data_IF_248428304153
#
_entry.id   IF_248428304153
#
_cell.length_a   1.000
_cell.length_b   1.000
_cell.length_c   1.000
_cell.angle_alpha   90.00
_cell.angle_beta   90.00
_cell.angle_gamma   90.00
#
_symmetry.space_group_name_H-M   'P 1'
#
loop_
_entity.id
_entity.type
_entity.pdbx_description
1 polymer ?
#
# COMPACT_ATOMS: atom_id res chain seq x y z
N UNK A 1 29.13 -55.35 4.50
CA UNK A 1 28.28 -53.42 3.48
C UNK A 1 28.58 -52.31 4.79
N UNK A 2 29.08 -51.34 4.44
CA UNK A 2 29.43 -50.30 5.02
C UNK A 2 28.44 -49.53 4.79
N UNK A 3 27.54 -48.70 6.00
CA UNK A 3 26.65 -48.14 6.61
C UNK A 3 27.37 -46.90 6.71
N UNK A 4 27.15 -45.70 5.95
CA UNK A 4 27.25 -44.30 5.74
C UNK A 4 26.20 -43.79 6.58
N UNK A 5 26.90 -42.72 8.07
CA UNK A 5 26.32 -42.27 8.40
C UNK A 5 26.40 -40.59 8.43
N UNK A 6 25.33 -40.13 8.04
CA UNK A 6 25.31 -38.88 7.59
C UNK A 6 25.13 -37.95 9.00
N UNK A 7 26.10 -37.84 9.38
CA UNK A 7 26.48 -36.59 10.37
C UNK A 7 25.10 -35.12 10.56
N UNK A 8 24.24 -35.00 10.46
CA UNK A 8 23.36 -34.04 10.58
C UNK A 8 24.03 -32.72 11.95
N UNK A 9 24.97 -31.69 11.42
CA UNK A 9 25.38 -30.85 12.39
C UNK A 9 24.16 -30.02 12.78
N UNK A 10 23.25 -30.51 13.76
CA UNK A 10 23.09 -29.57 14.43
C UNK A 10 23.78 -27.95 15.30
N UNK A 11 23.28 -27.21 14.57
CA UNK A 11 24.19 -25.76 14.98
C UNK A 11 23.41 -25.62 16.19
N UNK A 12 23.95 -26.11 17.26
CA UNK A 12 23.05 -25.29 18.35
C UNK A 12 23.41 -24.44 18.57
N UNK A 13 22.54 -23.17 18.33
CA UNK A 13 22.29 -21.81 18.43
C UNK A 13 22.77 -21.83 20.21
N UNK A 14 23.40 -21.57 20.70
CA UNK A 14 23.79 -20.81 21.94
C UNK A 14 22.75 -20.45 22.65
N UNK A 15 21.90 -20.85 23.73
CA UNK A 15 21.36 -20.33 24.78
C UNK A 15 21.54 -19.67 25.43
N UNK A 16 21.16 -18.02 25.00
CA UNK A 16 21.62 -17.10 26.08
C UNK A 16 20.27 -16.70 26.38
N UNK A 17 19.61 -17.01 27.61
CA UNK A 17 18.75 -17.05 28.48
C UNK A 17 19.19 -15.51 29.12
N UNK A 18 19.06 -14.63 28.06
CA UNK A 18 19.04 -12.82 28.60
C UNK A 18 17.68 -12.58 29.15
N UNK A 19 17.34 -12.48 30.38
CA UNK A 19 17.11 -12.07 31.76
C UNK A 19 16.56 -10.97 31.51
N UNK A 20 17.05 -10.15 30.53
CA UNK A 20 17.54 -8.69 30.48
C UNK A 20 17.01 -7.87 29.71
N UNK A 21 15.92 -6.95 29.99
CA UNK A 21 14.71 -5.89 29.48
C UNK A 21 14.78 -5.70 27.91
N UNK A 22 13.20 -6.20 27.67
CA UNK A 22 12.84 -5.70 26.34
C UNK A 22 13.01 -4.09 25.71
N UNK A 23 14.47 -3.80 25.41
CA UNK A 23 15.26 -2.78 25.07
C UNK A 23 14.29 -2.63 23.64
N UNK A 24 13.42 -2.02 23.60
CA UNK A 24 13.15 -1.76 22.84
C UNK A 24 13.76 -0.25 21.49
N UNK A 25 15.02 -1.02 21.30
CA UNK A 25 16.08 -0.89 20.28
C UNK A 25 15.21 -0.74 18.85
N UNK A 26 15.08 -0.10 17.83
CA UNK A 26 14.66 0.05 16.62
C UNK A 26 14.30 -0.85 15.66
N UNK A 27 15.58 -1.63 15.86
CA UNK A 27 15.93 -2.89 14.77
C UNK A 27 15.14 -4.23 15.66
N UNK A 28 14.40 -4.55 14.74
CA UNK A 28 13.59 -5.96 14.30
C UNK A 28 13.69 -7.28 15.81
N UNK A 29 12.95 -7.08 16.46
CA UNK A 29 12.27 -7.86 17.42
C UNK A 29 11.85 -9.15 17.03
N UNK A 30 11.99 -9.56 15.89
CA UNK A 30 11.33 -10.76 15.34
C UNK A 30 11.95 -11.95 15.32
N UNK A 31 11.25 -12.93 16.19
CA UNK A 31 11.68 -14.14 17.00
C UNK A 31 11.11 -15.07 15.89
N UNK A 32 11.46 -16.18 15.92
CA UNK A 32 11.15 -17.45 15.44
C UNK A 32 11.42 -18.76 16.80
N UNK A 33 10.90 -19.44 17.00
CA UNK A 33 10.74 -20.38 17.89
C UNK A 33 10.35 -21.61 17.43
N UNK A 34 11.01 -22.49 17.48
CA UNK A 34 10.43 -24.26 17.24
C UNK A 34 10.26 -25.12 18.27
N UNK A 35 9.37 -25.04 18.38
CA UNK A 35 8.85 -26.08 19.65
C UNK A 35 8.98 -27.68 19.44
N UNK A 36 9.09 -28.18 20.75
CA UNK A 36 9.29 -29.87 20.60
C UNK A 36 8.34 -30.48 19.61
N UNK A 37 7.24 -29.89 19.65
CA UNK A 37 6.14 -30.73 18.90
C UNK A 37 6.28 -30.68 17.07
N UNK A 38 7.33 -30.00 16.93
CA UNK A 38 7.66 -29.20 15.81
C UNK A 38 6.74 -27.92 15.02
N UNK A 39 5.92 -27.53 15.38
CA UNK A 39 5.49 -26.15 15.37
C UNK A 39 6.46 -25.10 15.46
N UNK A 40 5.84 -24.28 14.65
CA UNK A 40 6.92 -22.82 14.79
C UNK A 40 6.28 -21.69 15.09
N UNK A 41 6.30 -20.97 15.77
CA UNK A 41 6.40 -19.91 16.13
C UNK A 41 6.96 -18.31 16.11
N UNK A 42 6.42 -17.91 15.47
CA UNK A 42 7.05 -16.40 15.12
C UNK A 42 5.88 -15.04 15.24
N UNK A 43 6.96 -14.24 16.38
CA UNK A 43 7.04 -13.10 16.79
C UNK A 43 7.15 -11.92 15.87
N UNK A 44 5.92 -11.39 14.70
CA UNK A 44 5.98 -10.02 13.86
C UNK A 44 4.91 -9.04 14.74
N UNK A 45 5.78 -8.34 15.47
CA UNK A 45 4.99 -7.20 16.31
C UNK A 45 4.69 -6.12 14.30
N UNK A 46 4.25 -5.64 14.85
CA UNK A 46 3.61 -4.27 13.34
C UNK A 46 4.55 -3.22 13.75
N UNK A 47 5.13 -2.97 12.74
CA UNK A 47 6.25 -1.39 12.97
C UNK A 47 5.48 -0.38 12.66
N UNK A 48 5.68 0.43 14.23
CA UNK A 48 4.95 1.85 14.14
C UNK A 48 6.32 2.44 13.01
N UNK A 49 5.73 3.72 12.35
CA UNK A 49 6.03 4.82 11.41
C UNK A 49 6.61 5.98 12.47
N UNK A 50 7.60 6.59 12.44
CA UNK A 50 8.52 7.45 13.27
C UNK A 50 8.03 8.87 12.77
N UNK A 51 7.84 9.59 14.27
CA UNK A 51 7.35 10.78 13.69
C UNK A 51 8.59 11.59 12.96
N UNK A 52 10.07 11.23 13.08
CA UNK A 52 11.02 12.08 12.41
C UNK A 52 10.94 11.77 10.71
N UNK A 53 10.14 10.91 10.30
CA UNK A 53 9.83 10.62 8.85
C UNK A 53 8.52 11.30 8.28
N UNK A 54 7.76 11.59 9.46
CA UNK A 54 6.75 11.87 8.69
C UNK A 54 6.82 13.70 7.95
N UNK A 55 5.85 14.36 6.98
CA UNK A 55 5.99 15.49 6.90
C UNK A 55 5.21 16.43 7.35
N UNK A 56 5.32 17.66 7.84
CA UNK A 56 4.14 18.26 8.24
C UNK A 56 3.01 18.81 7.21
N UNK A 57 1.71 18.97 7.48
CA UNK A 57 0.48 19.09 6.64
C UNK A 57 0.97 20.41 6.24
N UNK A 58 1.16 20.82 4.56
CA UNK A 58 1.04 21.99 4.58
C UNK A 58 -0.20 23.20 4.96
N UNK A 59 0.04 24.28 5.39
CA UNK A 59 -0.98 25.00 5.76
C UNK A 59 -1.69 25.80 4.59
N UNK A 60 -3.11 25.92 4.63
CA UNK A 60 -3.62 26.32 3.79
C UNK A 60 -3.69 27.73 3.80
N UNK A 61 -2.93 28.19 3.13
CA UNK A 61 -3.59 29.73 2.76
C UNK A 61 -4.51 29.69 2.33
N UNK A 62 -5.85 29.93 2.49
CA UNK A 62 -7.16 30.43 1.75
C UNK A 62 -6.74 31.86 1.70
N UNK A 63 -6.46 32.79 0.71
CA UNK A 63 -6.38 33.53 0.32
C UNK A 63 -8.25 33.97 0.34
N UNK A 64 -8.71 34.89 1.04
CA UNK A 64 -9.82 34.93 1.52
C UNK A 64 -10.90 35.74 0.13
N UNK A 65 -10.83 34.75 -1.17
CA UNK A 65 -11.82 34.93 -2.08
C UNK A 65 -13.16 34.28 -1.38
N UNK A 66 -13.72 34.79 -0.98
CA UNK A 66 -15.23 34.38 -1.26
C UNK A 66 -15.84 33.39 -1.74
N UNK A 67 -15.61 31.70 -1.21
CA UNK A 67 -15.71 30.86 -2.09
C UNK A 67 -17.33 30.74 -2.45
N UNK A 68 -18.04 31.52 -2.21
CA UNK A 68 -19.78 32.02 -2.88
C UNK A 68 -19.20 31.93 -4.53
N UNK A 69 -18.47 32.99 -4.95
CA UNK A 69 -18.03 33.81 -6.11
C UNK A 69 -16.97 33.18 -7.01
N UNK A 70 -16.18 32.03 -6.46
CA UNK A 70 -15.22 31.96 -7.30
C UNK A 70 -16.10 29.79 -8.36
N UNK A 71 -16.37 29.36 -6.84
CA UNK A 71 -17.28 28.08 -7.22
C UNK A 71 -18.25 28.91 -8.52
N UNK A 72 -19.06 29.65 -8.27
CA UNK A 72 -20.29 30.00 -9.51
C UNK A 72 -19.14 30.40 -10.86
N UNK A 73 -18.31 31.49 -10.64
CA UNK A 73 -17.62 31.20 -12.31
C UNK A 73 -16.83 30.49 -12.40
N UNK A 74 -16.08 29.26 -11.76
CA UNK A 74 -16.08 28.02 -12.56
C UNK A 74 -16.95 26.96 -13.34
N UNK A 75 -18.28 26.83 -12.36
CA UNK A 75 -19.13 25.61 -13.17
C UNK A 75 -19.32 26.79 -14.62
N UNK A 76 -19.64 27.62 -14.73
CA UNK A 76 -20.03 28.20 -16.19
C UNK A 76 -18.73 28.03 -17.41
N UNK A 77 -18.06 28.10 -16.96
CA UNK A 77 -16.72 27.74 -18.18
C UNK A 77 -16.75 26.72 -18.96
N UNK A 78 -17.43 25.67 -18.67
CA UNK A 78 -16.83 24.86 -19.41
C UNK A 78 -18.62 24.04 -19.58
N UNK A 79 -18.98 24.31 -20.29
CA UNK A 79 -20.65 24.04 -20.90
C UNK A 79 -20.08 22.96 -21.60
N UNK A 80 -19.12 22.41 -22.42
CA UNK A 80 -18.95 21.16 -23.09
C UNK A 80 -17.94 19.89 -22.40
N UNK A 81 -17.76 20.21 -20.72
CA UNK A 81 -16.66 19.87 -20.36
C UNK A 81 -15.38 20.47 -20.26
N UNK A 82 -14.42 19.54 -19.62
CA UNK A 82 -12.59 19.49 -20.01
C UNK A 82 -12.57 19.22 -21.29
N UNK A 83 -11.45 19.27 -21.72
CA UNK A 83 -10.60 18.54 -22.93
C UNK A 83 -9.76 17.58 -22.77
N UNK A 84 -10.31 16.57 -23.33
CA UNK A 84 -9.23 15.11 -23.36
C UNK A 84 -7.79 15.35 -23.10
N UNK A 85 -7.35 16.80 -24.25
CA UNK A 85 -5.54 17.18 -23.32
C UNK A 85 -5.87 17.08 -22.27
N UNK A 86 -6.86 17.80 -21.31
CA UNK A 86 -6.53 18.55 -20.09
C UNK A 86 -6.54 17.41 -19.11
N UNK A 87 -7.40 16.27 -19.48
CA UNK A 87 -7.71 14.84 -18.81
C UNK A 87 -6.21 14.21 -18.82
N UNK A 88 -5.81 13.60 -20.05
CA UNK A 88 -4.42 13.23 -20.22
C UNK A 88 -3.41 14.24 -19.54
N UNK A 89 -2.63 14.83 -19.13
CA UNK A 89 -2.17 15.70 -18.56
C UNK A 89 -2.34 15.39 -16.91
N UNK A 90 -3.53 15.78 -16.50
CA UNK A 90 -3.80 15.72 -15.05
C UNK A 90 -3.91 14.21 -14.90
N UNK A 91 -4.49 13.56 -15.45
CA UNK A 91 -4.29 12.18 -14.87
C UNK A 91 -3.11 10.93 -15.61
N UNK A 92 -2.27 11.38 -15.98
CA UNK A 92 -1.08 11.21 -16.65
C UNK A 92 -1.34 10.05 -17.57
N UNK A 93 -2.40 9.78 -18.17
CA UNK A 93 -2.63 8.97 -19.14
C UNK A 93 -2.78 8.80 -20.49
N UNK A 94 -2.60 7.90 -21.65
CA UNK A 94 -2.77 8.58 -22.99
C UNK A 94 -4.36 8.72 -23.21
N UNK A 95 -4.11 9.47 -24.86
CA UNK A 95 -4.86 10.79 -25.08
C UNK A 95 -6.24 10.01 -25.81
N UNK A 96 -5.64 8.56 -25.81
CA UNK A 96 -7.48 7.51 -26.18
C UNK A 96 -7.63 6.77 -25.56
N UNK A 97 -7.80 6.68 -23.90
CA UNK A 97 -8.41 6.32 -23.21
C UNK A 97 -9.91 7.18 -22.72
N UNK A 98 -10.27 8.56 -23.18
CA UNK A 98 -10.86 9.60 -23.26
C UNK A 98 -11.66 9.86 -24.33
N UNK A 99 -11.66 8.89 -25.57
CA UNK A 99 -12.32 8.92 -26.51
C UNK A 99 -13.12 7.66 -26.12
N UNK A 100 -14.56 8.13 -26.71
CA UNK A 100 -15.75 6.94 -26.66
C UNK A 100 -15.72 6.01 -27.30
N UNK A 101 -16.15 4.99 -26.59
CA UNK A 101 -15.99 3.68 -27.38
C UNK A 101 -16.95 3.21 -28.40
N UNK A 102 -16.79 2.30 -29.05
CA UNK A 102 -18.03 2.35 -29.94
C UNK A 102 -19.25 1.51 -29.35
N UNK A 103 -20.22 1.70 -29.76
CA UNK A 103 -21.65 0.65 -29.52
C UNK A 103 -21.47 -0.95 -29.09
N UNK A 104 -20.64 -1.18 -30.05
CA UNK A 104 -20.30 -3.05 -30.12
C UNK A 104 -19.43 -3.22 -28.48
N UNK A 105 -18.82 -2.45 -28.32
CA UNK A 105 -17.74 -3.02 -27.23
C UNK A 105 -18.31 -2.23 -26.15
N UNK A 106 -19.67 -1.56 -25.80
CA UNK A 106 -20.40 -1.04 -24.72
C UNK A 106 -21.18 -2.50 -24.50
N UNK A 107 -22.07 -3.11 -25.17
CA UNK A 107 -23.03 -3.75 -25.56
C UNK A 107 -22.09 -4.68 -24.67
N UNK A 108 -21.32 -5.48 -25.52
CA UNK A 108 -20.20 -6.61 -24.86
C UNK A 108 -20.10 -6.28 -23.18
N UNK A 109 -20.23 -5.12 -22.59
CA UNK A 109 -19.90 -5.28 -21.60
C UNK A 109 -20.77 -5.17 -20.32
N UNK A 110 -22.00 -5.19 -21.22
CA UNK A 110 -23.45 -4.60 -20.40
C UNK A 110 -23.26 -5.69 -18.82
N UNK A 111 -22.86 -7.01 -19.23
CA UNK A 111 -22.79 -7.66 -17.90
C UNK A 111 -21.96 -7.47 -16.67
N UNK A 112 -22.13 -7.14 -15.95
CA UNK A 112 -21.33 -6.75 -14.05
C UNK A 112 -20.77 -8.02 -14.05
N UNK A 113 -19.48 -8.22 -14.06
CA UNK A 113 -18.82 -9.04 -12.90
C UNK A 113 -19.36 -9.71 -11.87
N UNK A 114 -19.15 -10.78 -11.38
CA UNK A 114 -20.33 -11.62 -10.54
C UNK A 114 -18.93 -10.05 -9.08
N UNK A 115 -19.94 -9.87 -8.31
CA UNK A 115 -18.86 -9.29 -7.31
C UNK A 115 -18.02 -9.90 -6.19
N UNK A 116 -16.65 -9.71 -6.14
CA UNK A 116 -15.40 -10.68 -5.72
C UNK A 116 -15.53 -10.42 -3.94
N UNK A 117 -15.69 -10.91 -3.30
CA UNK A 117 -15.60 -10.03 -1.37
C UNK A 117 -13.44 -10.60 -1.82
N UNK A 118 -13.10 -9.36 -1.32
CA UNK A 118 -11.74 -9.80 -1.13
C UNK A 118 -11.37 -10.77 0.37
#
# INVERSE_FOLDING_TARGET
MLKLQVSIASRFFSRAADKDNIRFDGVSSRKIVVLPNSSVAAWHPEPSFPYEQTKPLPEKTIEDQSLLSTVARSSNRWKNGPKNVDLKNIFYTTKHEWFTRTREERLRRVAAPPAKRN
#
